data_IF_852584885356
#
_entry.id   IF_852584885356
#
_cell.length_a   1.000
_cell.length_b   1.000
_cell.length_c   1.000
_cell.angle_alpha   90.00
_cell.angle_beta   90.00
_cell.angle_gamma   90.00
#
_symmetry.space_group_name_H-M   'P 1'
#
loop_
_entity.id
_entity.type
_entity.pdbx_description
1 polymer ?
#
# COMPACT_ATOMS: atom_id res chain seq x y z
N UNK A 1 -37.21 3.77 57.84
CA UNK A 1 -35.60 3.21 58.57
C UNK A 1 -35.89 1.66 58.46
N UNK A 2 -36.56 0.80 58.38
CA UNK A 2 -36.63 -0.82 58.18
C UNK A 2 -36.40 -0.82 56.43
N UNK A 3 -37.12 0.04 56.04
CA UNK A 3 -37.05 -0.05 54.19
C UNK A 3 -35.72 0.33 53.86
N UNK A 4 -35.55 1.35 54.79
CA UNK A 4 -34.11 1.64 53.92
C UNK A 4 -32.93 0.74 54.59
N UNK A 5 -32.95 -0.09 55.37
CA UNK A 5 -32.08 -0.82 56.20
C UNK A 5 -31.71 -1.81 54.88
N UNK A 6 -32.75 -2.40 54.71
CA UNK A 6 -33.53 -3.50 53.79
C UNK A 6 -33.08 -3.35 52.21
N UNK A 7 -33.06 -1.93 51.99
CA UNK A 7 -32.21 -2.17 50.40
C UNK A 7 -30.92 -1.81 50.51
N UNK A 8 -30.40 -1.20 51.78
CA UNK A 8 -28.64 -1.54 52.24
C UNK A 8 -27.86 -2.73 51.95
N UNK A 9 -28.73 -3.24 52.77
CA UNK A 9 -28.68 -4.86 52.75
C UNK A 9 -28.45 -6.13 51.28
N UNK A 10 -29.74 -5.37 50.89
CA UNK A 10 -29.39 -5.95 49.64
C UNK A 10 -28.72 -5.79 48.47
N UNK A 11 -28.61 -4.36 48.23
CA UNK A 11 -27.72 -4.11 47.29
C UNK A 11 -26.25 -4.31 47.58
N UNK A 12 -25.57 -4.44 48.98
CA UNK A 12 -24.66 -5.25 48.97
C UNK A 12 -24.59 -6.58 48.97
N UNK A 13 -25.35 -7.15 49.54
CA UNK A 13 -25.47 -8.61 48.64
C UNK A 13 -25.08 -8.79 47.62
N UNK A 14 -25.92 -7.51 46.56
CA UNK A 14 -25.99 -8.30 44.89
C UNK A 14 -24.45 -7.75 44.81
N UNK A 15 -24.40 -6.67 45.63
CA UNK A 15 -22.80 -5.96 44.93
C UNK A 15 -21.61 -7.33 45.07
N UNK A 16 -21.55 -7.28 46.68
CA UNK A 16 -20.56 -9.13 47.02
C UNK A 16 -21.15 -10.22 45.86
N UNK A 17 -22.09 -10.52 45.37
CA UNK A 17 -22.17 -11.34 44.71
C UNK A 17 -22.01 -11.40 43.67
N UNK A 18 -21.87 -9.98 42.84
CA UNK A 18 -21.12 -9.31 41.45
C UNK A 18 -19.43 -10.04 41.77
N UNK A 19 -19.55 -9.13 42.55
CA UNK A 19 -18.07 -8.86 42.79
C UNK A 19 -17.13 -10.67 42.90
N UNK A 20 -17.65 -11.16 43.55
CA UNK A 20 -17.04 -13.02 43.65
C UNK A 20 -17.35 -13.61 42.38
N UNK A 21 -18.29 -13.09 41.31
CA UNK A 21 -18.39 -13.97 40.18
C UNK A 21 -17.59 -12.83 39.35
N UNK A 22 -17.28 -11.73 39.04
CA UNK A 22 -16.03 -10.99 38.89
C UNK A 22 -14.71 -11.26 39.19
N UNK A 23 -14.57 -12.05 40.20
CA UNK A 23 -13.16 -12.43 40.54
C UNK A 23 -13.04 -13.65 40.43
N UNK A 24 -13.87 -14.56 40.39
CA UNK A 24 -13.73 -16.21 39.20
C UNK A 24 -13.89 -15.95 38.00
N UNK A 25 -14.66 -15.16 37.72
CA UNK A 25 -14.66 -15.70 35.83
C UNK A 25 -13.02 -14.92 35.80
N UNK A 26 -12.14 -13.69 36.25
CA UNK A 26 -10.95 -13.46 36.08
C UNK A 26 -9.72 -14.09 36.43
N UNK A 27 -10.02 -14.80 37.50
CA UNK A 27 -9.35 -16.40 37.34
C UNK A 27 -9.42 -17.15 36.44
N UNK A 28 -10.38 -17.76 36.27
CA UNK A 28 -11.03 -18.59 35.00
C UNK A 28 -10.40 -18.50 33.96
N UNK A 29 -10.85 -16.97 33.10
CA UNK A 29 -10.78 -16.59 31.83
C UNK A 29 -8.84 -15.86 32.00
N UNK A 30 -8.30 -15.63 32.93
CA UNK A 30 -7.05 -15.45 32.78
C UNK A 30 -6.38 -16.22 31.84
N UNK A 31 -6.18 -15.13 30.73
CA UNK A 31 -4.90 -15.57 29.39
C UNK A 31 -3.21 -14.89 30.29
N UNK A 32 -2.43 -16.13 30.58
CA UNK A 32 -1.42 -16.17 30.74
C UNK A 32 -0.71 -15.37 29.29
N UNK A 33 -0.19 -13.90 29.36
CA UNK A 33 0.32 -12.93 27.67
C UNK A 33 2.15 -13.24 28.33
N UNK A 34 2.30 -14.03 27.02
CA UNK A 34 3.76 -13.77 27.29
C UNK A 34 4.39 -12.42 27.32
N UNK A 35 5.30 -12.01 28.48
CA UNK A 35 6.11 -10.46 28.64
C UNK A 35 6.69 -10.38 27.53
N UNK A 36 7.25 -11.11 26.75
CA UNK A 36 7.90 -10.45 25.47
C UNK A 36 6.79 -10.43 24.33
N UNK A 37 5.80 -10.59 24.58
CA UNK A 37 5.07 -9.96 23.50
C UNK A 37 4.00 -8.55 23.90
N UNK A 38 4.55 -7.86 25.39
CA UNK A 38 4.22 -6.90 25.80
C UNK A 38 5.14 -5.76 25.23
N UNK A 39 6.61 -6.49 25.71
CA UNK A 39 8.07 -5.81 25.00
C UNK A 39 7.29 -5.65 23.12
N UNK A 40 7.08 -6.71 22.74
CA UNK A 40 7.20 -6.76 21.12
C UNK A 40 5.93 -5.43 20.73
N UNK A 41 5.09 -5.88 21.66
CA UNK A 41 4.05 -4.47 21.40
C UNK A 41 4.28 -2.96 21.56
N UNK A 42 5.20 -2.51 22.78
CA UNK A 42 5.60 -1.37 22.58
C UNK A 42 6.88 -1.10 21.65
N UNK A 43 7.47 -1.95 20.72
CA UNK A 43 8.68 -1.70 20.33
C UNK A 43 7.94 -1.65 18.74
N UNK A 44 6.70 -1.67 18.39
CA UNK A 44 6.25 -1.69 16.80
C UNK A 44 5.37 -0.25 17.00
N UNK A 45 5.23 0.34 15.58
CA UNK A 45 5.00 1.29 15.14
C UNK A 45 3.59 1.92 15.51
N UNK A 46 2.40 1.00 15.91
CA UNK A 46 1.60 1.17 16.82
C UNK A 46 0.17 1.85 16.13
N UNK A 47 0.82 1.88 14.31
CA UNK A 47 -0.48 2.25 13.43
C UNK A 47 -1.35 1.02 13.68
N UNK A 48 -1.68 0.01 13.62
CA UNK A 48 -2.47 -0.75 13.61
C UNK A 48 -2.88 -1.22 11.77
N UNK A 49 -2.28 -0.89 11.26
CA UNK A 49 -2.34 -0.98 9.70
C UNK A 49 -2.76 -2.22 8.93
N UNK A 50 -2.83 -3.43 9.74
CA UNK A 50 -2.72 -4.66 8.60
C UNK A 50 -1.75 -5.26 8.34
N UNK A 51 -0.74 -3.74 7.80
CA UNK A 51 0.15 -4.27 6.59
C UNK A 51 0.86 -5.38 6.77
N UNK A 52 1.27 -5.94 8.02
CA UNK A 52 2.15 -7.00 8.29
C UNK A 52 0.92 -8.69 7.69
N UNK A 53 -0.11 -8.55 7.34
CA UNK A 53 -1.26 -9.67 7.73
C UNK A 53 -1.73 -9.59 8.73
N UNK A 54 -1.61 -9.13 9.68
CA UNK A 54 -2.17 -9.36 11.03
C UNK A 54 -2.98 -8.67 11.66
N UNK A 55 -4.25 -8.47 12.46
CA UNK A 55 -5.19 -7.93 12.88
C UNK A 55 -4.75 -7.05 13.88
N UNK A 56 -3.97 -5.82 13.66
CA UNK A 56 -3.62 -4.84 14.19
C UNK A 56 -2.56 -5.28 15.18
N UNK A 57 -1.73 -4.56 15.21
CA UNK A 57 -0.21 -4.79 16.00
C UNK A 57 -0.15 -5.44 17.21
N UNK A 58 -1.39 -5.68 18.33
CA UNK A 58 -1.32 -6.88 18.97
C UNK A 58 -2.00 -8.05 18.59
N UNK A 59 -1.82 -8.51 17.57
CA UNK A 59 -2.12 -9.79 16.73
C UNK A 59 -0.57 -10.14 16.22
N UNK A 60 0.21 -9.01 15.72
CA UNK A 60 1.19 -9.33 15.12
C UNK A 60 2.00 -9.74 16.45
N UNK A 61 2.34 -9.10 17.81
CA UNK A 61 2.98 -8.83 18.67
C UNK A 61 2.16 -10.35 19.29
N UNK A 62 1.63 -10.65 19.52
CA UNK A 62 1.35 -11.97 20.05
C UNK A 62 2.05 -13.43 19.21
N UNK A 63 1.40 -13.40 17.90
CA UNK A 63 2.51 -14.17 17.13
C UNK A 63 4.06 -14.28 16.78
N UNK A 64 4.88 -12.80 16.86
CA UNK A 64 5.97 -12.94 16.67
C UNK A 64 6.85 -13.63 18.53
N UNK A 65 5.78 -13.28 19.17
CA UNK A 65 6.07 -14.12 20.60
C UNK A 65 5.87 -15.34 20.82
N UNK A 66 5.09 -15.89 20.32
CA UNK A 66 4.71 -17.58 20.03
C UNK A 66 5.93 -17.93 19.01
N UNK A 67 6.46 -17.08 17.85
CA UNK A 67 7.35 -17.31 17.11
C UNK A 67 6.79 -17.72 15.37
N UNK A 68 5.51 -17.29 15.56
CA UNK A 68 4.66 -18.28 14.09
C UNK A 68 4.44 -16.82 13.51
N UNK A 69 5.21 -15.95 13.58
CA UNK A 69 5.68 -14.58 12.33
C UNK A 69 6.97 -14.12 12.78
N UNK A 70 7.84 -14.17 11.75
CA UNK A 70 9.04 -13.56 11.65
C UNK A 70 9.30 -11.84 12.23
N UNK A 71 10.63 -11.25 12.98
CA UNK A 71 10.14 -10.16 13.36
C UNK A 71 10.85 -8.55 12.42
N UNK A 72 10.51 -9.00 11.09
CA UNK A 72 10.10 -8.07 10.17
C UNK A 72 9.29 -7.53 9.36
N UNK A 73 8.56 -8.13 9.78
CA UNK A 73 6.70 -7.85 9.15
C UNK A 73 6.68 -6.81 9.32
N UNK A 74 6.43 -6.09 10.25
CA UNK A 74 6.61 -4.35 10.37
C UNK A 74 6.50 -3.50 9.76
N UNK A 75 5.63 -3.77 8.52
CA UNK A 75 5.93 -2.29 7.24
C UNK A 75 6.11 -0.96 7.74
N UNK A 76 5.35 -1.04 8.57
CA UNK A 76 5.39 0.49 9.09
C UNK A 76 6.36 0.79 9.82
N UNK A 77 6.48 0.29 10.97
CA UNK A 77 8.20 0.48 11.69
C UNK A 77 9.55 0.61 10.82
N UNK A 78 9.26 -0.06 9.60
CA UNK A 78 10.72 -0.42 9.30
C UNK A 78 11.60 -1.48 9.40
N UNK A 79 12.51 -1.30 9.20
CA UNK A 79 14.02 -1.39 9.69
C UNK A 79 14.45 -1.68 11.45
N UNK A 80 14.27 -0.32 11.69
CA UNK A 80 14.83 -0.26 12.73
C UNK A 80 13.56 -0.52 14.11
N UNK A 81 12.29 -1.23 13.59
CA UNK A 81 11.54 -1.81 14.37
C UNK A 81 11.80 -2.95 14.51
N UNK A 82 11.75 -3.75 12.84
CA UNK A 82 12.66 -5.07 13.04
C UNK A 82 14.04 -5.35 13.81
N UNK A 83 14.62 -4.27 14.02
CA UNK A 83 16.03 -4.49 15.19
C UNK A 83 15.94 -4.56 16.21
N UNK A 84 14.64 -3.59 16.65
CA UNK A 84 14.29 -4.03 18.13
C UNK A 84 13.31 -5.28 18.33
N UNK A 85 12.39 -5.53 17.47
CA UNK A 85 11.60 -6.56 17.51
C UNK A 85 12.60 -8.04 17.91
N UNK A 86 13.88 -8.27 17.17
CA UNK A 86 14.39 -9.19 16.73
C UNK A 86 15.39 -9.27 17.77
N UNK A 87 15.96 -7.94 18.73
CA UNK A 87 16.78 -8.25 19.98
C UNK A 87 15.69 -8.62 20.92
N UNK A 88 14.27 -7.84 21.01
CA UNK A 88 13.32 -8.57 22.29
C UNK A 88 13.62 -10.31 22.26
N UNK A 89 13.36 -10.95 20.71
CA UNK A 89 13.30 -12.32 20.57
C UNK A 89 14.15 -13.09 20.85
N UNK A 90 15.28 -12.22 20.57
CA UNK A 90 16.93 -13.16 21.17
C UNK A 90 17.36 -13.91 19.33
N UNK A 91 16.76 -13.00 18.08
CA UNK A 91 16.91 -13.79 16.81
C UNK A 91 17.89 -12.71 16.15
N UNK A 92 18.53 -13.22 14.97
CA UNK A 92 19.09 -12.33 13.80
C UNK A 92 17.82 -11.49 13.48
N UNK A 93 18.28 -10.42 12.57
CA UNK A 93 17.14 -9.35 12.14
C UNK A 93 17.51 -9.62 10.61
N UNK A 94 16.88 -10.53 9.80
CA UNK A 94 17.17 -10.63 7.85
C UNK A 94 15.96 -9.44 7.89
N UNK A 95 16.53 -8.12 7.38
CA UNK A 95 16.22 -7.20 6.73
C UNK A 95 15.65 -7.88 5.45
N UNK A 96 14.34 -7.53 5.58
CA UNK A 96 13.58 -7.22 4.42
C UNK A 96 13.46 -6.10 3.54
N UNK A 97 14.17 -5.76 1.86
CA UNK A 97 13.41 -5.24 1.25
C UNK A 97 12.80 -4.33 1.54
N UNK A 98 12.14 -2.69 1.95
CA UNK A 98 11.42 -1.80 1.85
C UNK A 98 10.22 -1.70 0.82
N UNK A 99 9.48 -1.77 0.61
CA UNK A 99 8.37 -1.81 -0.27
C UNK A 99 7.72 -1.02 -0.45
N UNK A 100 7.36 -0.36 -1.63
CA UNK A 100 6.56 1.08 -1.89
C UNK A 100 5.51 1.01 -3.02
N UNK A 101 4.36 1.68 -2.71
CA UNK A 101 3.33 1.19 -3.87
C UNK A 101 3.80 2.25 -5.01
N UNK A 102 3.80 1.44 -6.06
CA UNK A 102 3.70 1.85 -7.86
C UNK A 102 2.56 1.97 -8.35
N UNK A 103 2.54 3.02 -8.96
CA UNK A 103 0.95 3.05 -10.46
C UNK A 103 1.43 3.12 -10.98
N UNK A 104 1.60 1.95 -12.45
CA UNK A 104 1.92 1.73 -13.59
C UNK A 104 1.20 2.97 -14.81
N UNK A 105 0.44 3.92 -14.45
CA UNK A 105 -0.16 5.07 -15.61
C UNK A 105 0.52 6.11 -15.64
N UNK A 106 0.76 7.15 -16.01
CA UNK A 106 0.74 8.44 -17.05
C UNK A 106 -0.13 9.17 -17.30
N UNK A 107 -1.27 8.27 -18.22
CA UNK A 107 -2.42 8.64 -18.62
C UNK A 107 -2.78 9.40 -17.77
N UNK A 108 -2.74 11.03 -17.64
CA UNK A 108 -3.50 11.77 -16.80
C UNK A 108 -4.52 12.41 -17.70
N UNK A 109 -5.51 13.58 -17.28
CA UNK A 109 -6.73 14.05 -18.26
C UNK A 109 -6.04 14.83 -18.80
N UNK A 110 -4.54 15.24 -19.05
CA UNK A 110 -3.58 15.88 -20.06
C UNK A 110 -2.99 14.89 -21.53
N UNK A 111 -2.98 13.54 -20.92
CA UNK A 111 -2.56 12.65 -21.79
C UNK A 111 -3.43 11.69 -22.42
N UNK A 112 -4.49 11.14 -21.76
CA UNK A 112 -5.35 10.31 -22.21
C UNK A 112 -6.72 11.21 -22.70
N UNK A 113 -7.14 10.44 -23.52
CA UNK A 113 -8.21 10.62 -24.35
C UNK A 113 -9.57 9.89 -23.53
N UNK A 114 -10.64 11.11 -23.25
CA UNK A 114 -11.72 10.62 -22.52
C UNK A 114 -12.88 9.94 -23.51
N UNK A 115 -13.39 9.01 -23.01
CA UNK A 115 -14.59 8.60 -23.81
C UNK A 115 -15.74 9.05 -23.13
N UNK A 116 -16.23 9.31 -22.12
CA UNK A 116 -17.10 10.44 -21.48
C UNK A 116 -16.91 10.92 -20.10
N UNK A 117 -17.29 12.25 -19.48
CA UNK A 117 -17.18 12.93 -18.63
C UNK A 117 -18.09 12.12 -17.73
N UNK A 118 -17.23 11.87 -16.42
CA UNK A 118 -18.33 10.84 -15.35
C UNK A 118 -18.61 12.40 -14.01
N UNK A 119 -20.14 12.02 -14.03
CA UNK A 119 -20.25 13.17 -13.23
C UNK A 119 -21.02 12.30 -11.92
N UNK A 120 -20.69 10.48 -11.94
CA UNK A 120 -20.97 10.15 -10.97
C UNK A 120 -20.29 10.10 -9.48
N UNK A 121 -20.55 9.51 -8.37
CA UNK A 121 -19.72 9.52 -7.10
C UNK A 121 -17.79 9.31 -7.05
N UNK A 122 -17.74 10.10 -6.57
CA UNK A 122 -16.10 10.09 -6.67
C UNK A 122 -15.52 9.05 -5.76
N UNK A 123 -15.82 7.27 -6.61
CA UNK A 123 -15.56 5.82 -6.10
C UNK A 123 -15.31 5.09 -7.29
N UNK A 124 -14.36 4.73 -7.28
CA UNK A 124 -13.40 3.59 -8.64
C UNK A 124 -14.45 2.54 -8.77
N UNK A 125 -15.09 2.06 -7.41
CA UNK A 125 -15.66 0.70 -7.88
C UNK A 125 -17.17 1.11 -8.41
N UNK A 126 -17.67 2.37 -7.57
CA UNK A 126 -18.88 2.61 -8.35
C UNK A 126 -18.58 2.97 -9.66
N UNK A 127 -17.56 3.65 -10.20
CA UNK A 127 -17.47 3.88 -12.02
C UNK A 127 -17.30 2.77 -12.54
N UNK A 128 -16.54 2.05 -12.14
CA UNK A 128 -16.71 0.28 -13.00
C UNK A 128 -18.14 -0.13 -13.21
N UNK A 129 -18.91 -0.26 -12.39
CA UNK A 129 -20.59 -0.48 -12.59
C UNK A 129 -20.99 0.13 -13.60
N UNK A 130 -20.80 1.23 -13.95
CA UNK A 130 -21.56 2.48 -14.84
C UNK A 130 -20.47 1.99 -16.03
N UNK A 131 -20.36 1.09 -16.69
CA UNK A 131 -19.82 0.64 -18.08
C UNK A 131 -19.04 0.34 -18.04
N UNK A 132 -18.06 -0.54 -16.92
CA UNK A 132 -16.96 -1.83 -16.55
C UNK A 132 -15.20 -1.22 -16.78
N UNK A 133 -15.54 0.21 -17.40
CA UNK A 133 -13.82 0.92 -17.57
C UNK A 133 -14.08 2.33 -17.06
N UNK A 134 -12.84 2.84 -17.21
CA UNK A 134 -12.40 4.15 -16.62
C UNK A 134 -13.50 4.61 -17.72
N UNK A 135 -13.69 6.43 -17.31
CA UNK A 135 -13.79 7.22 -18.41
C UNK A 135 -12.90 7.53 -19.90
N UNK A 136 -11.43 7.20 -19.44
CA UNK A 136 -10.81 7.24 -20.43
C UNK A 136 -10.64 5.95 -21.41
N UNK A 137 -10.35 6.26 -22.52
CA UNK A 137 -10.34 5.72 -23.72
C UNK A 137 -9.39 4.31 -23.48
N UNK A 138 -8.54 4.33 -22.89
CA UNK A 138 -7.46 3.23 -22.42
C UNK A 138 -8.14 2.12 -21.37
N UNK A 139 -8.60 1.33 -21.49
CA UNK A 139 -9.31 0.23 -20.45
C UNK A 139 -8.04 -0.08 -19.44
N UNK A 140 -7.08 -0.07 -19.61
CA UNK A 140 -6.42 -0.79 -18.51
C UNK A 140 -5.62 0.68 -17.78
N UNK A 141 -6.49 1.70 -18.06
CA UNK A 141 -5.51 3.32 -16.89
C UNK A 141 -6.15 2.95 -15.61
N UNK A 142 -5.60 4.27 -15.03
CA UNK A 142 -6.38 4.39 -13.38
C UNK A 142 -7.71 4.96 -13.72
N UNK A 143 -8.46 5.24 -13.18
CA UNK A 143 -9.86 5.75 -13.11
C UNK A 143 -9.33 7.28 -12.72
N UNK A 144 -8.43 7.14 -11.50
CA UNK A 144 -8.33 8.49 -10.90
C UNK A 144 -9.17 8.70 -9.99
N UNK A 145 -10.51 8.16 -9.32
CA UNK A 145 -11.18 8.79 -8.11
C UNK A 145 -10.91 8.29 -6.56
N UNK A 146 -9.83 7.95 -6.48
CA UNK A 146 -9.14 8.21 -5.48
C UNK A 146 -9.37 7.09 -4.23
N UNK A 147 -9.63 6.09 -4.28
CA UNK A 147 -10.16 5.09 -3.73
C UNK A 147 -8.92 4.88 -3.01
N UNK A 148 -7.20 4.35 -3.65
CA UNK A 148 -5.83 4.18 -2.94
C UNK A 148 -5.49 5.69 -2.05
N UNK A 149 -6.30 6.71 -2.25
CA UNK A 149 -6.05 7.91 -1.62
C UNK A 149 -6.59 7.87 -0.67
N UNK A 150 -7.91 7.83 -0.60
CA UNK A 150 -8.85 7.22 0.54
C UNK A 150 -8.32 6.06 1.86
N UNK A 151 -7.85 5.11 1.24
CA UNK A 151 -7.26 4.10 2.00
C UNK A 151 -6.08 4.43 2.66
N UNK A 152 -5.29 4.89 1.98
CA UNK A 152 -3.56 5.53 2.19
C UNK A 152 -3.82 6.49 3.82
N UNK A 153 -3.72 5.63 4.93
CA UNK A 153 -2.83 5.76 5.95
C UNK A 153 -2.00 7.27 6.71
N UNK A 154 -0.91 7.31 5.64
CA UNK A 154 0.26 7.80 5.86
C UNK A 154 0.34 9.02 4.74
N UNK A 155 -0.59 9.23 4.09
CA UNK A 155 -0.73 10.14 3.37
C UNK A 155 0.41 10.27 2.03
N UNK A 156 0.53 9.33 1.45
CA UNK A 156 1.48 8.62 0.14
C UNK A 156 0.71 8.78 -0.82
N UNK A 157 -0.50 9.06 -1.06
CA UNK A 157 -1.35 8.62 -2.29
C UNK A 157 -1.81 9.95 -2.42
N UNK A 158 -1.55 10.22 -3.65
CA UNK A 158 -2.75 11.24 -3.86
C UNK A 158 -3.21 11.07 -5.62
N UNK A 159 -4.14 11.90 -5.91
CA UNK A 159 -4.75 12.28 -6.91
C UNK A 159 -4.24 13.48 -7.73
N UNK A 160 -3.52 13.17 -8.99
CA UNK A 160 -3.11 14.06 -9.41
C UNK A 160 -3.71 14.10 -11.05
N UNK A 161 -4.26 15.38 -11.39
CA UNK A 161 -4.66 15.05 -13.25
C UNK A 161 -5.39 13.71 -13.05
N UNK A 162 -6.14 13.17 -12.32
CA UNK A 162 -6.74 12.27 -12.53
C UNK A 162 -6.30 10.88 -12.94
N UNK A 163 -5.14 10.46 -12.30
CA UNK A 163 -4.09 9.45 -11.89
C UNK A 163 -3.56 9.28 -10.74
N UNK A 164 -3.88 8.39 -9.94
CA UNK A 164 -2.94 8.52 -8.81
C UNK A 164 -1.17 8.23 -8.84
N UNK A 165 -0.79 9.09 -7.89
CA UNK A 165 0.73 9.08 -7.70
C UNK A 165 1.20 8.57 -6.47
N UNK A 166 2.14 8.42 -5.96
CA UNK A 166 2.46 7.97 -4.96
C UNK A 166 3.70 8.91 -4.48
N UNK A 167 3.50 9.31 -3.02
CA UNK A 167 4.88 9.62 -2.17
C UNK A 167 5.61 9.01 -1.52
N UNK A 168 6.94 8.38 -2.50
CA UNK A 168 7.21 7.26 -1.81
C UNK A 168 8.14 7.22 -0.62
N UNK A 169 8.37 8.77 -0.36
CA UNK A 169 9.27 9.19 1.11
C UNK A 169 7.90 8.52 2.41
N UNK A 170 6.89 8.91 1.97
CA UNK A 170 5.68 8.68 2.95
C UNK A 170 5.20 7.31 3.08
N UNK A 171 5.45 6.22 1.53
CA UNK A 171 4.87 5.21 1.70
C UNK A 171 5.80 4.38 1.92
N UNK A 172 4.79 3.57 2.96
CA UNK A 172 5.33 2.47 4.33
C UNK A 172 5.47 0.91 3.26
N UNK A 173 4.61 0.79 2.29
CA UNK A 173 4.38 -0.91 1.47
C UNK A 173 3.10 -1.55 2.12
N UNK A 174 2.52 -0.67 3.10
CA UNK A 174 1.11 -1.72 3.59
C UNK A 174 0.12 -2.10 2.57
N UNK A 175 0.46 -2.28 1.57
CA UNK A 175 -0.54 -2.60 0.82
C UNK A 175 -2.46 -1.89 0.74
N UNK A 176 -2.58 -1.57 1.43
CA UNK A 176 -3.71 -1.25 1.84
C UNK A 176 -4.24 -0.33 0.17
N UNK A 177 -3.42 0.51 -0.24
CA UNK A 177 -4.08 0.93 -1.46
C UNK A 177 -4.15 0.18 -3.14
N UNK A 178 -3.36 -1.11 -2.75
CA UNK A 178 -3.86 -2.60 -3.61
C UNK A 178 -5.01 -3.09 -3.54
N UNK A 179 -5.70 -3.06 -2.25
CA UNK A 179 -6.54 -3.74 -2.23
C UNK A 179 -7.65 -2.62 -2.26
N UNK A 180 -7.67 -1.49 -2.05
CA UNK A 180 -8.64 -0.71 -2.33
C UNK A 180 -8.84 -0.82 -3.98
N UNK A 181 -7.63 -1.05 -4.72
CA UNK A 181 -7.86 -0.67 -6.11
C UNK A 181 -8.77 -1.63 -6.76
N UNK A 182 -9.98 -0.98 -7.35
CA UNK A 182 -10.97 -2.23 -8.09
C UNK A 182 -10.33 -2.67 -9.91
N UNK A 183 -9.46 -1.76 -9.93
CA UNK A 183 -8.90 -2.03 -11.12
C UNK A 183 -7.37 -3.10 -11.15
N UNK A 184 -7.08 -3.57 -9.88
CA UNK A 184 -5.86 -3.77 -9.12
C UNK A 184 -4.32 -3.38 -10.05
N UNK A 185 -4.05 -2.39 -10.28
CA UNK A 185 -3.29 -1.67 -11.39
C UNK A 185 -2.01 -1.12 -10.18
N UNK A 186 -2.21 -1.06 -8.92
CA UNK A 186 -1.32 -0.64 -7.87
C UNK A 186 -0.86 -1.70 -7.53
N UNK A 187 0.46 -1.39 -7.53
CA UNK A 187 1.77 -2.54 -7.15
C UNK A 187 2.84 -2.55 -6.44
N UNK A 188 2.84 -3.34 -5.62
CA UNK A 188 4.39 -2.86 -4.41
C UNK A 188 5.62 -3.09 -5.20
N UNK A 189 6.44 -2.19 -5.08
CA UNK A 189 7.50 -2.55 -5.64
C UNK A 189 8.63 -2.02 -4.68
N UNK A 190 10.26 -3.22 -4.77
CA UNK A 190 11.51 -2.61 -4.04
C UNK A 190 11.67 -1.16 -4.09
N UNK A 191 12.14 -0.17 -2.75
CA UNK A 191 11.94 0.81 -2.63
C UNK A 191 13.18 1.25 -3.22
N UNK A 192 14.14 0.36 -3.66
CA UNK A 192 15.53 0.38 -4.34
C UNK A 192 15.64 0.54 -5.78
N UNK A 193 14.54 0.05 -6.45
CA UNK A 193 13.86 -0.34 -7.91
C UNK A 193 13.50 1.57 -8.41
N UNK A 194 14.13 2.14 -8.68
CA UNK A 194 14.27 3.50 -9.76
C UNK A 194 13.81 3.72 -10.75
N UNK A 195 13.67 2.70 -11.60
CA UNK A 195 13.26 2.57 -12.91
C UNK A 195 12.25 1.56 -13.09
N UNK A 196 10.93 2.32 -13.73
CA UNK A 196 9.81 1.76 -13.97
C UNK A 196 9.12 2.33 -15.10
N UNK A 197 8.36 1.68 -15.70
CA UNK A 197 7.61 1.52 -16.94
C UNK A 197 5.90 2.17 -16.44
N UNK A 198 5.85 3.38 -16.43
CA UNK A 198 4.44 3.72 -16.33
C UNK A 198 3.32 3.93 -16.84
N UNK A 199 3.36 2.59 -17.53
CA UNK A 199 2.00 2.32 -18.30
C UNK A 199 2.06 0.87 -18.29
N UNK A 200 0.45 0.39 -18.35
CA UNK A 200 -0.24 -1.20 -17.84
C UNK A 200 -0.99 -1.76 -19.73
N UNK A 201 -1.02 -0.81 -20.39
CA UNK A 201 -1.71 -1.59 -21.45
C UNK A 201 -0.72 -2.40 -22.11
N UNK A 202 -2.12 -3.20 -22.37
CA UNK A 202 -1.49 -4.25 -23.59
C UNK A 202 -2.08 -4.20 -25.02
N UNK A 203 -2.78 -2.75 -25.21
CA UNK A 203 -3.43 -2.93 -26.83
C UNK A 203 -2.11 -2.69 -27.43
N UNK A 204 -2.03 -2.42 -28.96
CA UNK A 204 -1.00 -2.63 -30.16
C UNK A 204 -0.75 -0.96 -30.20
N UNK A 205 0.68 -0.92 -30.51
CA UNK A 205 0.79 0.94 -30.13
C UNK A 205 0.28 1.33 -31.00
N UNK A 206 0.10 1.42 -32.60
CA UNK A 206 -1.36 2.37 -33.14
C UNK A 206 -2.28 2.29 -32.76
N UNK A 207 -2.80 1.61 -31.62
CA UNK A 207 -4.24 1.88 -30.74
C UNK A 207 -3.73 2.86 -29.56
N UNK A 208 -2.79 2.50 -28.84
CA UNK A 208 -2.33 3.02 -27.66
C UNK A 208 -1.89 4.88 -28.11
N UNK A 209 -1.03 5.00 -29.53
CA UNK A 209 -0.69 6.18 -30.07
C UNK A 209 -2.33 7.45 -30.27
N UNK A 210 -3.32 6.91 -30.51
CA UNK A 210 -4.32 7.83 -30.66
C UNK A 210 -5.31 7.63 -29.39
N UNK A 211 -4.91 6.75 -28.35
CA UNK A 211 -5.89 7.26 -26.93
C UNK A 211 -5.24 7.72 -25.87
N UNK A 212 -3.69 7.24 -26.17
CA UNK A 212 -2.72 8.13 -24.84
C UNK A 212 -1.44 8.68 -25.47
N UNK A 213 -1.59 9.70 -24.86
CA UNK A 213 0.12 10.52 -25.64
C UNK A 213 1.32 9.58 -24.89
N UNK A 214 1.38 9.35 -23.89
CA UNK A 214 2.37 8.95 -22.63
C UNK A 214 1.91 7.86 -22.79
N UNK A 215 1.43 6.49 -23.56
CA UNK A 215 1.39 5.27 -23.28
C UNK A 215 2.15 4.34 -24.30
N UNK A 216 2.56 2.97 -23.41
CA UNK A 216 3.94 2.38 -24.06
C UNK A 216 3.52 1.75 -25.67
N UNK A 217 4.17 1.64 -26.48
CA UNK A 217 3.47 1.53 -27.83
C UNK A 217 4.67 0.22 -28.42
N UNK A 218 5.00 -0.54 -27.11
CA UNK A 218 5.81 -1.47 -27.80
C UNK A 218 7.08 -1.87 -28.45
N UNK A 219 7.53 -0.82 -28.96
CA UNK A 219 9.03 -0.10 -30.05
C UNK A 219 9.84 -0.94 -29.77
N UNK A 220 10.36 -1.56 -28.55
CA UNK A 220 11.70 -2.64 -28.06
C UNK A 220 12.57 -1.66 -28.08
N UNK A 221 12.92 -0.63 -28.46
CA UNK A 221 13.86 0.36 -28.28
C UNK A 221 14.24 0.15 -26.76
N UNK A 222 14.02 0.47 -25.42
CA UNK A 222 14.31 0.28 -24.45
C UNK A 222 15.09 -1.14 -24.06
N UNK A 223 14.38 -2.02 -24.31
CA UNK A 223 14.68 -3.93 -24.70
C UNK A 223 16.04 -3.59 -25.24
N UNK A 224 16.13 -3.12 -26.55
CA UNK A 224 17.26 -3.49 -27.20
C UNK A 224 19.07 -2.49 -26.80
N UNK A 225 18.44 -1.29 -25.91
CA UNK A 225 19.16 -0.64 -25.39
C UNK A 225 19.58 -0.99 -23.81
N UNK A 226 19.05 -2.13 -23.51
CA UNK A 226 19.26 -2.38 -22.03
C UNK A 226 20.58 -3.22 -21.72
N UNK A 227 21.72 -2.71 -21.46
CA UNK A 227 23.31 -3.41 -21.28
C UNK A 227 22.77 -4.56 -20.24
N UNK A 228 22.14 -4.71 -19.24
CA UNK A 228 21.93 -5.61 -18.23
C UNK A 228 20.59 -6.59 -18.37
N UNK A 229 19.97 -6.38 -19.91
CA UNK A 229 18.85 -7.60 -20.57
C UNK A 229 17.94 -7.38 -19.30
N UNK A 230 17.45 -6.37 -18.68
CA UNK A 230 16.51 -6.69 -17.69
C UNK A 230 15.27 -5.40 -17.94
N UNK A 231 15.02 -5.07 -19.01
CA UNK A 231 13.81 -4.65 -19.57
C UNK A 231 13.66 -5.68 -20.65
N UNK A 232 12.31 -6.21 -20.79
CA UNK A 232 11.58 -6.59 -21.88
C UNK A 232 10.39 -6.10 -22.40
N UNK A 233 9.83 -6.40 -23.55
CA UNK A 233 8.50 -5.79 -24.57
C UNK A 233 8.06 -7.20 -24.42
N UNK A 234 7.05 -7.66 -23.33
CA UNK A 234 5.68 -8.54 -23.30
C UNK A 234 4.56 -7.95 -23.44
N UNK A 235 3.66 -8.83 -24.61
CA UNK A 235 2.30 -8.40 -24.66
C UNK A 235 2.14 -6.88 -24.80
N UNK A 236 3.21 -6.39 -26.12
CA UNK A 236 3.05 -4.84 -26.08
C UNK A 236 3.10 -3.95 -25.04
N UNK A 237 3.94 -4.68 -23.81
CA UNK A 237 4.30 -3.16 -23.00
C UNK A 237 5.63 -3.88 -22.10
N UNK A 238 6.95 -2.87 -21.92
CA UNK A 238 7.99 -2.64 -21.19
C UNK A 238 7.73 -3.18 -19.95
N UNK A 239 8.36 -3.99 -19.98
CA UNK A 239 8.64 -4.74 -18.10
C UNK A 239 10.24 -4.80 -17.73
N UNK A 240 10.37 -4.49 -16.80
CA UNK A 240 11.42 -4.64 -16.22
C UNK A 240 11.54 -5.45 -14.98
N UNK A 241 12.83 -6.34 -14.57
CA UNK A 241 13.15 -7.73 -13.87
C UNK A 241 13.84 -6.60 -12.52
N UNK A 242 13.52 -6.41 -11.43
CA UNK A 242 13.99 -5.78 -10.62
C UNK A 242 15.70 -5.92 -10.13
N UNK A 243 15.93 -7.75 -9.97
CA UNK A 243 16.85 -8.33 -10.32
C UNK A 243 17.73 -8.48 -10.48
N UNK A 244 17.60 -8.12 -12.07
CA UNK A 244 18.70 -7.80 -12.99
C UNK A 244 18.82 -6.24 -13.09
N UNK A 245 17.86 -5.42 -12.76
CA UNK A 245 18.10 -4.12 -13.39
C UNK A 245 19.01 -3.42 -12.29
N UNK A 246 20.26 -2.97 -13.12
CA UNK A 246 21.38 -2.42 -12.64
C UNK A 246 21.05 -0.56 -12.67
N UNK A 247 19.86 -0.04 -12.49
CA UNK A 247 19.78 1.04 -12.69
C UNK A 247 19.83 2.31 -13.17
N UNK A 248 20.61 2.19 -14.65
CA UNK A 248 21.55 2.81 -15.11
C UNK A 248 20.93 3.79 -15.32
N UNK A 249 19.61 3.94 -16.21
CA UNK A 249 18.29 4.63 -16.51
C UNK A 249 18.00 4.98 -17.88
N UNK A 250 18.92 4.34 -18.88
CA UNK A 250 19.39 4.56 -20.20
C UNK A 250 17.92 4.19 -20.91
N UNK A 251 17.18 3.25 -20.93
CA UNK A 251 15.98 2.96 -21.29
C UNK A 251 15.01 4.25 -20.74
N UNK A 252 14.72 5.21 -19.66
CA UNK A 252 14.28 5.99 -19.74
C UNK A 252 14.57 7.15 -20.86
N UNK A 253 15.90 7.40 -21.41
CA UNK A 253 16.41 7.91 -22.10
C UNK A 253 16.00 7.86 -23.51
N UNK A 254 16.14 6.33 -24.12
CA UNK A 254 15.94 6.22 -25.27
C UNK A 254 14.35 5.88 -25.60
N UNK A 255 13.80 6.31 -24.68
CA UNK A 255 12.21 5.91 -24.68
C UNK A 255 11.51 7.00 -25.31
N UNK A 256 11.07 6.87 -26.66
CA UNK A 256 10.31 8.15 -27.38
C UNK A 256 8.74 8.52 -26.67
N UNK A 257 8.48 7.66 -25.32
CA UNK A 257 6.76 8.13 -25.00
C UNK A 257 7.26 8.63 -23.88
N UNK A 258 8.71 8.78 -23.26
CA UNK A 258 8.69 8.82 -21.59
C UNK A 258 7.82 8.24 -21.03
N UNK A 259 7.93 6.88 -21.01
CA UNK A 259 6.59 6.19 -20.38
C UNK A 259 7.63 5.56 -19.16
N UNK A 260 9.38 5.44 -18.87
CA UNK A 260 10.23 4.98 -18.44
C UNK A 260 9.87 5.65 -17.11
N UNK A 261 9.58 5.75 -16.05
CA UNK A 261 9.81 6.84 -14.84
C UNK A 261 11.45 6.16 -14.24
N UNK A 262 12.44 7.39 -14.15
CA UNK A 262 13.46 7.13 -13.33
C UNK A 262 13.25 8.14 -11.97
N UNK A 263 12.97 7.84 -11.03
CA UNK A 263 12.57 7.99 -9.29
C UNK A 263 14.49 8.20 -9.16
N UNK A 264 14.52 9.33 -9.71
CA UNK A 264 15.85 9.90 -9.05
C UNK A 264 15.46 10.70 -7.32
N UNK A 265 16.28 11.43 -7.04
CA UNK A 265 15.81 12.61 -6.04
C UNK A 265 14.60 13.81 -6.74
N UNK A 266 14.36 13.87 -7.78
CA UNK A 266 13.42 14.89 -8.76
C UNK A 266 12.20 14.55 -8.44
N UNK A 267 11.91 13.01 -8.12
CA UNK A 267 10.53 12.81 -8.88
C UNK A 267 9.65 12.70 -7.28
N UNK A 268 9.67 13.67 -6.63
CA UNK A 268 8.60 14.01 -5.56
C UNK A 268 7.46 14.55 -5.91
N UNK A 269 6.29 13.90 -5.92
CA UNK A 269 5.65 14.98 -5.24
C UNK A 269 5.30 15.79 -4.65
N UNK A 270 5.86 17.34 -5.05
CA UNK A 270 5.47 18.33 -3.77
C UNK A 270 4.46 18.66 -3.88
N UNK A 271 4.56 18.79 -2.16
CA UNK A 271 3.09 19.35 -1.32
C UNK A 271 2.25 20.40 -2.35
N UNK A 272 2.83 21.29 -2.79
CA UNK A 272 2.87 22.61 -3.71
C UNK A 272 1.86 21.94 -5.20
N UNK A 273 2.33 21.18 -5.79
CA UNK A 273 1.37 20.35 -6.86
C UNK A 273 0.49 19.70 -6.22
N UNK A 274 0.06 18.87 -5.01
CA UNK A 274 -0.92 18.47 -4.15
C UNK A 274 -2.25 19.60 -3.99
N UNK A 275 -1.61 21.18 -3.69
CA UNK A 275 -2.55 22.07 -2.67
C UNK A 275 -3.23 23.03 -4.13
N UNK A 276 -2.61 22.56 -5.34
CA UNK A 276 -2.83 23.63 -6.65
C UNK A 276 -3.87 22.87 -7.62
N UNK A 277 -4.38 21.86 -6.83
CA UNK A 277 -6.38 21.20 -7.50
C UNK A 277 -7.03 21.81 -6.15
#
# INVERSE_FOLDING_TARGET
MKTILLSIVVLGLLGALFGALLAIASKVFHVDVDPRQAAVREALAGANCGGCGFPGCDGYAAAVARGEAPCNKCVAGGEATAAKVAEIMGVSNDAADKMVAFVPCSGSHANAELRFNYTGPQDCRAAMLFGGKSSKLCTFACIGLGNCARACQFDAMHIVDGVAKVDRLNCVGCAACVDACPKSIVKLIPEKQKIMPACSSLDKGAQVMKICKVGCIGCMKCQRECPADAIQVVNNLAQVDPAKCIQCGHCSDVCPRHIINYFGKEYYVSREEVQAQ
#
